data_IF_866605957762
#
_entry.id   IF_866605957762
#
_cell.length_a   1.000
_cell.length_b   1.000
_cell.length_c   1.000
_cell.angle_alpha   90.00
_cell.angle_beta   90.00
_cell.angle_gamma   90.00
#
_symmetry.space_group_name_H-M   'P 1'
#
loop_
_entity.id
_entity.type
_entity.pdbx_description
1 polymer ?
#
# COMPACT_ATOMS: atom_id res chain seq x y z
N UNK A 1 9.41 -4.88 -29.96
CA UNK A 1 9.28 -3.27 -29.92
C UNK A 1 9.49 -2.44 -28.58
N UNK A 2 9.49 -2.99 -27.58
CA UNK A 2 9.46 -3.01 -25.83
C UNK A 2 10.73 -2.16 -25.83
N UNK A 3 11.79 -2.01 -26.51
CA UNK A 3 12.95 -0.73 -27.08
C UNK A 3 12.73 0.24 -27.30
N UNK A 4 11.72 0.50 -28.33
CA UNK A 4 11.35 1.57 -29.34
C UNK A 4 9.85 1.82 -28.69
N UNK A 5 9.52 1.53 -27.38
CA UNK A 5 8.61 2.33 -26.56
C UNK A 5 9.21 2.90 -25.57
N UNK A 6 10.16 2.26 -25.09
CA UNK A 6 10.98 3.01 -23.88
C UNK A 6 11.87 3.76 -24.41
N UNK A 7 12.36 3.74 -25.75
CA UNK A 7 13.15 5.23 -26.34
C UNK A 7 11.85 6.27 -27.08
N UNK A 8 11.29 5.70 -27.34
CA UNK A 8 9.44 6.59 -27.52
C UNK A 8 9.37 7.96 -26.49
N UNK A 9 9.29 7.16 -25.09
CA UNK A 9 8.59 7.59 -23.70
C UNK A 9 10.16 7.97 -22.96
N UNK A 10 11.34 8.07 -23.20
CA UNK A 10 12.57 8.65 -23.01
C UNK A 10 12.66 9.85 -23.59
N UNK A 11 12.47 9.84 -24.82
CA UNK A 11 12.52 11.18 -26.00
C UNK A 11 11.65 12.04 -25.76
N UNK A 12 10.43 11.48 -25.33
CA UNK A 12 9.03 12.41 -24.87
C UNK A 12 9.38 12.77 -23.60
N UNK A 13 10.28 12.38 -22.72
CA UNK A 13 10.29 12.85 -21.27
C UNK A 13 11.74 13.86 -21.67
N UNK A 14 13.12 13.35 -22.24
CA UNK A 14 13.60 14.62 -22.88
C UNK A 14 13.50 15.59 -23.29
N UNK A 15 12.48 15.36 -24.11
CA UNK A 15 11.79 16.85 -25.09
C UNK A 15 10.63 17.61 -23.90
N UNK A 16 10.63 17.07 -22.92
CA UNK A 16 9.46 17.93 -22.05
C UNK A 16 7.71 17.90 -22.79
N UNK A 17 8.20 16.45 -23.72
CA UNK A 17 6.48 16.26 -24.34
C UNK A 17 5.71 15.10 -23.67
N UNK A 18 6.26 15.01 -22.84
CA UNK A 18 5.71 13.66 -21.56
C UNK A 18 4.16 14.21 -21.44
N UNK A 19 3.77 14.79 -20.94
CA UNK A 19 2.45 14.93 -20.26
C UNK A 19 1.62 15.16 -21.54
N UNK A 20 2.17 16.08 -23.17
CA UNK A 20 1.49 15.53 -24.38
C UNK A 20 0.95 14.16 -24.40
N UNK A 21 2.20 13.76 -24.33
CA UNK A 21 2.07 12.05 -24.98
C UNK A 21 1.03 11.70 -23.96
N UNK A 22 1.31 11.12 -22.80
CA UNK A 22 0.38 10.95 -21.76
C UNK A 22 -1.03 11.18 -21.80
N UNK A 23 -1.69 12.86 -22.07
CA UNK A 23 -2.51 13.26 -22.52
C UNK A 23 -3.54 12.23 -23.93
N UNK A 24 -2.25 12.18 -24.43
CA UNK A 24 -2.99 11.40 -25.64
C UNK A 24 -3.44 10.34 -25.87
N UNK A 25 -2.72 9.36 -24.64
CA UNK A 25 -2.36 8.18 -24.83
C UNK A 25 -3.92 7.67 -23.70
N UNK A 26 -4.31 8.69 -22.86
CA UNK A 26 -5.43 8.77 -21.76
C UNK A 26 -6.65 9.24 -22.87
N UNK A 27 -6.45 9.65 -23.63
CA UNK A 27 -7.85 9.91 -24.55
C UNK A 27 -8.15 8.91 -25.32
N UNK A 28 -6.92 8.22 -25.94
CA UNK A 28 -7.29 7.09 -26.82
C UNK A 28 -7.56 5.89 -26.27
N UNK A 29 -6.98 5.61 -24.93
CA UNK A 29 -7.56 4.54 -24.30
C UNK A 29 -9.17 4.63 -23.53
N UNK A 30 -9.56 6.16 -23.29
CA UNK A 30 -11.13 6.10 -23.62
C UNK A 30 -11.74 6.04 -24.29
N UNK A 31 -11.45 6.24 -25.54
CA UNK A 31 -12.11 6.12 -26.76
C UNK A 31 -12.37 4.49 -27.21
N UNK A 32 -11.45 3.85 -26.61
CA UNK A 32 -11.85 2.19 -26.86
C UNK A 32 -11.84 1.69 -25.99
N UNK A 33 -12.39 2.06 -24.39
CA UNK A 33 -13.07 1.72 -23.59
C UNK A 33 -14.59 0.75 -24.08
N UNK A 34 -15.05 1.03 -24.67
CA UNK A 34 -16.52 0.33 -25.27
C UNK A 34 -16.80 0.64 -26.90
N UNK A 35 -17.87 0.22 -27.21
CA UNK A 35 -18.44 -0.44 -28.64
C UNK A 35 -19.20 1.14 -29.16
N UNK A 36 -18.95 1.32 -30.11
CA UNK A 36 -19.40 1.95 -31.14
C UNK A 36 -20.17 1.70 -32.40
N UNK A 37 -21.00 0.83 -31.89
CA UNK A 37 -22.09 0.12 -33.13
C UNK A 37 -21.09 -0.70 -34.47
N UNK A 38 -20.26 -1.31 -34.31
CA UNK A 38 -19.13 -1.60 -35.31
C UNK A 38 -19.25 -3.26 -35.72
N UNK A 39 -18.43 -3.68 -36.43
CA UNK A 39 -18.49 -4.87 -37.15
C UNK A 39 -17.42 -5.69 -36.52
N UNK A 40 -17.60 -7.45 -35.84
CA UNK A 40 -17.02 -8.07 -35.21
C UNK A 40 -15.72 -7.77 -34.58
N UNK A 41 -14.63 -7.52 -36.06
CA UNK A 41 -13.01 -7.42 -36.73
C UNK A 41 -12.68 -6.32 -35.97
N UNK A 42 -13.83 -5.33 -35.78
CA UNK A 42 -12.87 -3.69 -35.64
C UNK A 42 -13.25 -3.33 -33.82
N UNK A 43 -14.09 -4.43 -33.55
CA UNK A 43 -14.27 -4.80 -31.87
C UNK A 43 -13.17 -5.09 -31.40
N UNK A 44 -12.97 -6.33 -32.19
CA UNK A 44 -11.38 -6.95 -31.01
C UNK A 44 -10.25 -5.95 -31.32
N UNK A 45 -10.22 -5.10 -32.81
CA UNK A 45 -9.00 -4.10 -32.52
C UNK A 45 -8.87 -3.19 -31.52
N UNK A 46 -10.04 -2.82 -31.55
CA UNK A 46 -10.54 -1.64 -30.41
C UNK A 46 -9.87 -2.17 -28.44
N UNK A 47 -10.52 -3.92 -28.43
CA UNK A 47 -10.32 -4.51 -27.27
C UNK A 47 -8.51 -4.47 -27.08
N UNK A 48 -8.09 -4.71 -28.12
CA UNK A 48 -6.65 -4.62 -27.76
C UNK A 48 -5.84 -3.56 -27.98
N UNK A 49 -6.21 -2.27 -28.45
CA UNK A 49 -5.99 -0.67 -28.50
C UNK A 49 -6.37 -0.37 -26.91
N UNK A 50 -7.40 -0.63 -26.21
CA UNK A 50 -7.56 -0.58 -25.01
C UNK A 50 -6.33 -1.13 -24.16
N UNK A 51 -6.23 -2.20 -24.52
CA UNK A 51 -5.09 -3.31 -23.65
C UNK A 51 -4.08 -2.82 -23.46
N UNK A 52 -3.16 -2.20 -24.93
CA UNK A 52 -2.02 -1.57 -24.78
C UNK A 52 -1.85 -0.95 -24.35
N UNK A 53 -2.69 0.13 -24.72
CA UNK A 53 -2.78 1.56 -24.12
C UNK A 53 -2.83 1.64 -22.54
N UNK A 54 -3.59 0.64 -21.66
CA UNK A 54 -3.54 0.79 -20.46
C UNK A 54 -2.40 0.14 -19.90
N UNK A 55 -1.64 -0.71 -20.51
CA UNK A 55 -0.78 -1.28 -20.22
C UNK A 55 0.23 -0.13 -20.11
N UNK A 56 0.49 0.59 -21.95
CA UNK A 56 1.57 1.77 -22.03
C UNK A 56 1.57 2.68 -20.03
N UNK A 57 0.04 2.72 -20.11
CA UNK A 57 -0.26 4.20 -19.30
C UNK A 57 0.03 3.54 -17.93
N UNK A 58 -0.22 2.36 -17.01
CA UNK A 58 0.02 1.32 -15.76
C UNK A 58 2.23 1.25 -15.92
N UNK A 59 2.68 1.39 -17.14
CA UNK A 59 4.10 1.51 -16.90
C UNK A 59 5.14 3.07 -16.90
N UNK A 60 3.75 3.71 -17.69
CA UNK A 60 4.29 5.05 -17.28
C UNK A 60 4.05 5.85 -15.89
N UNK A 61 2.64 5.72 -15.26
CA UNK A 61 2.49 5.59 -14.13
C UNK A 61 3.77 4.94 -12.78
N UNK A 62 3.88 3.68 -13.04
CA UNK A 62 5.31 3.40 -12.70
C UNK A 62 6.44 3.76 -12.70
N UNK A 63 6.98 4.48 -13.93
CA UNK A 63 8.52 4.89 -14.01
C UNK A 63 8.45 6.18 -13.83
N UNK A 64 7.07 7.27 -13.88
CA UNK A 64 7.30 8.64 -13.29
C UNK A 64 6.19 8.92 -12.48
N UNK A 65 6.09 8.34 -11.91
CA UNK A 65 5.09 8.27 -10.95
C UNK A 65 3.82 8.75 -11.00
N UNK A 66 2.61 8.32 -10.12
CA UNK A 66 1.48 9.06 -10.38
C UNK A 66 1.36 10.32 -10.63
N UNK A 67 1.51 11.01 -10.16
CA UNK A 67 1.59 12.56 -10.15
C UNK A 67 1.90 12.98 -11.23
N UNK A 68 2.76 12.64 -12.15
CA UNK A 68 3.04 13.15 -13.50
C UNK A 68 1.80 12.97 -14.55
N UNK A 69 0.65 12.31 -14.11
CA UNK A 69 0.05 11.88 -14.90
C UNK A 69 -1.60 12.65 -14.58
N UNK A 70 -1.51 13.21 -13.41
CA UNK A 70 -3.09 12.94 -12.75
C UNK A 70 -3.77 14.76 -13.21
N UNK A 71 -2.36 15.71 -13.73
CA UNK A 71 -2.69 17.08 -13.40
C UNK A 71 -3.08 18.14 -14.56
N UNK A 72 -4.11 16.93 -15.59
CA UNK A 72 -4.62 17.33 -16.86
C UNK A 72 -6.34 17.43 -16.19
N UNK A 73 -6.55 18.82 -17.11
CA UNK A 73 -8.50 18.66 -16.46
C UNK A 73 -8.93 18.39 -17.79
N UNK A 74 -8.53 18.05 -18.96
CA UNK A 74 -9.06 17.77 -19.71
C UNK A 74 -9.10 15.82 -20.06
N UNK A 75 -8.52 15.47 -18.54
CA UNK A 75 -8.35 14.07 -18.36
C UNK A 75 -8.50 13.52 -17.61
N UNK A 76 -9.44 14.31 -16.28
CA UNK A 76 -9.85 13.76 -14.80
C UNK A 76 -10.69 12.96 -14.93
N UNK A 77 -11.80 13.51 -15.78
CA UNK A 77 -12.91 12.60 -15.74
C UNK A 77 -12.72 10.97 -16.51
N UNK A 78 -11.56 10.91 -16.92
CA UNK A 78 -11.42 9.19 -17.75
C UNK A 78 -11.16 7.98 -16.75
N UNK A 79 -11.42 6.78 -17.23
CA UNK A 79 -11.35 5.91 -16.37
C UNK A 79 -10.20 5.42 -15.94
N UNK A 80 -9.36 5.78 -16.84
CA UNK A 80 -7.59 5.50 -15.93
C UNK A 80 -7.57 6.87 -14.89
N UNK A 81 -7.43 8.16 -15.30
CA UNK A 81 -7.15 8.82 -14.64
C UNK A 81 -7.95 8.83 -12.91
N UNK A 82 -9.12 8.16 -12.94
CA UNK A 82 -9.60 7.94 -11.52
C UNK A 82 -9.35 6.34 -11.31
N UNK A 83 -8.90 5.54 -12.04
CA UNK A 83 -8.40 3.92 -11.50
C UNK A 83 -7.28 3.85 -11.26
N UNK A 84 -6.26 4.75 -11.65
CA UNK A 84 -4.70 4.96 -11.38
C UNK A 84 -4.39 5.46 -9.58
N UNK A 85 -4.91 6.37 -9.20
CA UNK A 85 -5.19 6.40 -7.61
C UNK A 85 -5.69 5.65 -6.71
N UNK A 86 -6.47 5.37 -6.97
CA UNK A 86 -7.50 4.20 -6.31
C UNK A 86 -6.52 3.18 -6.33
N UNK A 87 -5.60 2.34 -6.85
CA UNK A 87 -5.64 1.08 -7.51
C UNK A 87 -4.08 0.74 -7.63
N UNK A 88 -3.36 1.44 -8.24
CA UNK A 88 -1.98 1.54 -8.57
C UNK A 88 -0.99 2.19 -7.39
N UNK A 89 -0.53 1.27 -6.42
CA UNK A 89 0.49 1.60 -5.14
C UNK A 89 1.81 1.99 -5.79
N UNK A 90 2.09 3.29 -5.29
CA UNK A 90 3.32 4.38 -5.15
C UNK A 90 4.43 3.82 -4.44
N UNK A 91 5.90 3.50 -4.57
CA UNK A 91 6.37 3.51 -3.54
C UNK A 91 6.58 2.61 -2.60
N UNK A 92 5.75 1.61 -2.62
CA UNK A 92 5.01 0.91 -1.39
C UNK A 92 4.04 1.28 -0.60
N UNK A 93 2.95 2.35 -0.87
CA UNK A 93 2.02 2.69 -0.26
C UNK A 93 1.38 1.82 -1.16
N UNK A 94 0.53 0.98 -0.64
CA UNK A 94 -1.11 0.37 -0.98
C UNK A 94 -2.32 0.70 -0.42
N UNK A 95 -2.85 1.04 -1.60
CA UNK A 95 -4.45 1.59 -1.05
C UNK A 95 -5.69 0.23 0.13
N UNK A 96 -6.32 0.45 0.70
CA UNK A 96 -7.29 -0.15 1.21
C UNK A 96 -7.89 -1.41 -0.08
N UNK A 97 -7.73 -2.36 0.18
CA UNK A 97 -8.10 -3.65 -0.88
C UNK A 97 -10.06 -3.31 -0.83
N UNK A 98 -10.55 -2.78 0.32
CA UNK A 98 -12.07 -3.00 0.32
C UNK A 98 -12.53 -1.97 -0.44
N UNK A 99 -11.80 -0.81 -0.03
CA UNK A 99 -12.43 0.51 -0.94
C UNK A 99 -12.10 0.01 -2.67
N UNK A 100 -11.28 -0.43 -2.93
CA UNK A 100 -10.82 -0.75 -3.99
C UNK A 100 -12.16 -1.89 -4.65
N UNK A 101 -13.08 -2.56 -3.83
CA UNK A 101 -13.78 -3.12 -3.95
C UNK A 101 -15.28 -2.80 -4.33
N UNK A 102 -15.40 -1.18 -3.49
CA UNK A 102 -16.87 -0.72 -3.43
C UNK A 102 -17.56 -0.57 -4.18
N UNK A 103 -16.83 -0.14 -5.47
CA UNK A 103 -17.51 -0.06 -7.00
C UNK A 103 -18.30 -0.55 -8.20
N UNK A 104 -17.69 -2.44 -7.28
CA UNK A 104 -18.15 -3.26 -7.86
C UNK A 104 -19.63 -4.29 -7.95
N UNK A 105 -20.11 -3.86 -9.27
CA UNK A 105 -21.68 -4.82 -9.60
C UNK A 105 -21.68 -6.34 -9.64
N UNK A 106 -22.29 -6.89 -8.25
CA UNK A 106 -22.08 -8.27 -8.19
C UNK A 106 -22.95 -9.06 -9.47
N UNK A 107 -23.87 -8.84 -10.02
CA UNK A 107 -24.13 -9.10 -11.30
C UNK A 107 -23.17 -9.08 -12.21
N UNK A 108 -22.23 -8.18 -12.69
CA UNK A 108 -21.03 -8.57 -13.07
C UNK A 108 -20.69 -9.02 -12.71
N UNK A 109 -19.69 -9.84 -11.75
CA UNK A 109 -18.99 -10.23 -11.05
C UNK A 109 -19.19 -11.92 -10.99
N UNK A 110 -20.53 -12.26 -10.91
CA UNK A 110 -21.33 -13.45 -11.34
C UNK A 110 -21.05 -13.99 -12.71
N UNK A 111 -21.16 -13.15 -13.88
CA UNK A 111 -21.24 -12.98 -15.14
C UNK A 111 -19.61 -13.43 -15.11
N UNK A 112 -18.80 -12.82 -14.62
CA UNK A 112 -17.24 -13.06 -14.69
C UNK A 112 -16.76 -14.07 -14.22
N UNK A 113 -17.42 -14.88 -13.48
CA UNK A 113 -17.07 -15.92 -12.36
C UNK A 113 -17.39 -17.35 -13.82
N UNK A 114 -18.63 -17.24 -14.05
CA UNK A 114 -18.94 -18.20 -14.75
C UNK A 114 -18.14 -18.35 -15.85
N UNK A 115 -17.62 -16.74 -16.69
CA UNK A 115 -16.91 -16.83 -17.83
C UNK A 115 -15.51 -17.46 -17.61
N UNK A 116 -14.76 -17.19 -16.61
CA UNK A 116 -13.56 -17.97 -16.02
C UNK A 116 -13.26 -19.22 -15.79
N UNK A 117 -14.62 -19.56 -15.49
CA UNK A 117 -14.82 -20.97 -14.82
C UNK A 117 -15.03 -21.76 -16.21
N UNK A 118 -15.84 -21.41 -17.01
CA UNK A 118 -16.05 -22.12 -18.44
C UNK A 118 -14.68 -21.94 -19.56
N UNK A 119 -14.32 -23.23 -20.18
CA UNK A 119 -13.59 -23.40 -20.87
C UNK A 119 -13.86 -22.84 -22.37
N UNK A 120 -14.63 -22.07 -22.57
CA UNK A 120 -15.34 -21.42 -23.64
C UNK A 120 -14.19 -20.88 -24.42
N UNK A 121 -14.08 -20.87 -25.48
CA UNK A 121 -13.18 -19.78 -26.20
C UNK A 121 -13.30 -18.46 -26.51
N UNK A 122 -14.87 -18.51 -26.16
CA UNK A 122 -16.04 -17.52 -26.96
C UNK A 122 -16.20 -16.39 -25.33
N UNK A 123 -14.92 -15.55 -24.80
CA UNK A 123 -15.91 -14.50 -24.08
C UNK A 123 -16.33 -13.95 -24.93
N UNK A 124 -17.40 -12.74 -24.77
CA UNK A 124 -18.23 -11.73 -25.30
C UNK A 124 -17.40 -10.59 -25.78
N UNK A 125 -16.15 -10.44 -25.55
CA UNK A 125 -15.08 -9.49 -25.94
C UNK A 125 -15.76 -8.65 -26.95
N UNK A 126 -16.47 -9.08 -27.86
CA UNK A 126 -17.36 -7.77 -28.84
C UNK A 126 -18.16 -7.10 -28.63
N UNK A 127 -18.97 -7.42 -27.20
CA UNK A 127 -19.91 -6.75 -26.25
C UNK A 127 -19.17 -5.97 -25.05
N UNK A 128 -18.16 -6.43 -24.64
CA UNK A 128 -17.23 -5.98 -23.74
C UNK A 128 -17.16 -4.44 -23.19
N UNK A 129 -17.70 -3.92 -21.98
CA UNK A 129 -17.02 -2.58 -21.59
C UNK A 129 -16.00 -2.93 -20.72
N UNK A 130 -14.69 -2.35 -21.71
CA UNK A 130 -13.43 -3.41 -21.09
C UNK A 130 -13.07 -2.52 -19.64
N UNK A 131 -13.54 -1.26 -19.83
CA UNK A 131 -13.22 -0.49 -17.72
C UNK A 131 -14.31 -0.87 -17.09
N UNK A 132 -15.23 -1.37 -17.52
CA UNK A 132 -16.21 -2.03 -16.89
C UNK A 132 -15.85 -3.46 -16.07
N UNK A 133 -15.10 -4.26 -17.13
CA UNK A 133 -14.64 -5.62 -16.53
C UNK A 133 -13.05 -5.05 -15.77
N UNK A 134 -12.43 -4.37 -15.78
CA UNK A 134 -11.67 -4.18 -15.39
C UNK A 134 -11.85 -3.74 -14.00
N UNK A 135 -12.92 -2.86 -13.63
CA UNK A 135 -13.37 -2.60 -12.10
C UNK A 135 -13.94 -3.81 -11.21
N UNK A 136 -14.62 -4.52 -12.56
CA UNK A 136 -15.47 -5.78 -11.72
C UNK A 136 -14.45 -7.26 -11.28
N UNK A 137 -13.31 -7.09 -12.44
CA UNK A 137 -12.54 -8.34 -12.17
C UNK A 137 -11.39 -8.72 -11.04
N UNK A 138 -11.48 -7.87 -10.05
CA UNK A 138 -10.83 -8.14 -8.56
C UNK A 138 -11.64 -8.60 -6.99
N UNK A 139 -12.93 -8.45 -7.91
CA UNK A 139 -14.29 -8.95 -6.81
C UNK A 139 -14.14 -10.51 -7.45
N UNK A 140 -13.94 -11.00 -8.59
CA UNK A 140 -14.43 -11.89 -9.06
C UNK A 140 -13.00 -12.70 -8.92
N UNK A 141 -11.98 -12.73 -9.35
CA UNK A 141 -10.25 -13.49 -8.48
C UNK A 141 -10.68 -13.11 -6.66
N UNK A 142 -11.14 -12.05 -5.63
CA UNK A 142 -11.36 -12.52 -4.33
C UNK A 142 -12.42 -13.55 -4.25
N UNK A 143 -12.96 -13.84 -4.52
CA UNK A 143 -14.71 -14.74 -4.76
C UNK A 143 -13.34 -16.09 -4.87
N UNK A 144 -12.76 -16.06 -5.90
CA UNK A 144 -11.87 -17.52 -6.00
C UNK A 144 -11.14 -18.05 -5.30
N UNK A 145 -10.03 -16.72 -4.78
CA UNK A 145 -9.01 -17.07 -3.91
C UNK A 145 -10.04 -17.75 -2.47
N UNK A 146 -11.05 -16.82 -1.90
CA UNK A 146 -11.67 -16.98 -0.85
C UNK A 146 -12.19 -18.97 -1.11
N UNK A 147 -12.96 -19.26 -2.55
CA UNK A 147 -13.32 -20.66 -2.38
C UNK A 147 -11.89 -21.72 -2.54
N UNK A 148 -10.89 -20.83 -2.97
CA UNK A 148 -9.78 -21.91 -2.48
C UNK A 148 -9.00 -21.70 -1.47
N UNK A 149 -8.68 -20.94 -0.71
CA UNK A 149 -8.86 -20.82 0.62
C UNK A 149 -9.69 -21.55 1.52
N UNK A 150 -10.71 -21.44 1.36
CA UNK A 150 -11.61 -23.17 2.36
C UNK A 150 -11.73 -24.22 1.63
N UNK A 151 -11.20 -24.70 0.39
CA UNK A 151 -10.86 -25.90 -0.23
C UNK A 151 -12.12 -26.52 -1.05
N UNK A 152 -12.70 -25.26 -1.50
CA UNK A 152 -13.96 -25.49 -2.59
C UNK A 152 -13.28 -25.88 -4.21
N UNK A 153 -12.54 -25.27 -4.63
CA UNK A 153 -11.44 -25.34 -5.28
C UNK A 153 -10.16 -25.97 -5.23
N UNK A 154 -9.75 -26.45 -6.41
CA UNK A 154 -8.28 -26.99 -5.89
C UNK A 154 -7.53 -26.34 -7.31
N UNK A 155 -5.94 -26.41 -6.45
CA UNK A 155 -4.75 -25.63 -7.52
C UNK A 155 -4.87 -25.49 -8.89
N UNK A 156 -5.29 -26.73 -9.92
CA UNK A 156 -5.08 -26.68 -10.76
C UNK A 156 -6.61 -25.86 -11.63
N UNK A 157 -7.83 -25.99 -10.64
CA UNK A 157 -8.43 -25.06 -11.27
C UNK A 157 -8.30 -23.31 -11.16
N UNK A 158 -7.29 -23.00 -9.43
CA UNK A 158 -7.46 -21.96 -9.93
C UNK A 158 -6.03 -21.16 -11.08
N UNK A 159 -5.11 -21.96 -11.33
CA UNK A 159 -4.62 -21.83 -12.76
C UNK A 159 -4.89 -21.67 -14.07
N UNK A 160 -6.18 -22.65 -13.98
CA UNK A 160 -6.98 -22.57 -15.01
C UNK A 160 -7.36 -21.50 -15.37
N UNK A 161 -8.46 -21.04 -14.22
CA UNK A 161 -8.84 -19.36 -14.00
C UNK A 161 -8.00 -18.15 -14.17
N UNK A 162 -6.26 -18.48 -14.00
CA UNK A 162 -6.06 -16.92 -14.34
C UNK A 162 -5.28 -17.20 -15.60
N UNK A 163 -5.21 -18.40 -15.99
CA UNK A 163 -4.60 -18.81 -17.53
C UNK A 163 -5.58 -18.20 -18.50
N UNK A 164 -7.01 -18.19 -18.26
CA UNK A 164 -7.74 -17.80 -18.91
C UNK A 164 -8.06 -16.38 -18.73
N UNK A 165 -8.04 -16.16 -17.80
CA UNK A 165 -8.00 -14.30 -17.34
C UNK A 165 -6.75 -13.67 -18.15
N UNK A 166 -5.65 -14.21 -18.18
CA UNK A 166 -4.60 -13.72 -18.93
C UNK A 166 -4.45 -13.81 -20.74
N UNK A 167 -4.98 -15.35 -20.69
CA UNK A 167 -5.34 -15.18 -22.85
C UNK A 167 -6.39 -14.26 -23.09
N UNK A 168 -6.90 -13.79 -22.75
CA UNK A 168 -8.40 -12.61 -22.83
C UNK A 168 -7.74 -11.41 -22.96
N UNK A 169 -7.15 -10.87 -22.17
CA UNK A 169 -6.23 -9.73 -21.87
C UNK A 169 -5.72 -8.97 -21.14
N UNK A 170 -4.34 -8.39 -21.69
CA UNK A 170 -3.34 -8.44 -20.41
C UNK A 170 -3.50 -6.82 -19.25
N UNK A 171 -4.13 -6.77 -19.63
CA UNK A 171 -4.88 -5.10 -18.62
C UNK A 171 -5.60 -6.15 -17.42
N UNK A 172 -6.47 -7.29 -17.61
CA UNK A 172 -6.95 -8.20 -16.45
C UNK A 172 -6.15 -8.48 -15.36
N UNK A 173 -4.91 -9.26 -15.75
CA UNK A 173 -3.96 -9.24 -14.81
C UNK A 173 -3.57 -8.30 -14.20
N UNK A 174 -3.48 -7.16 -14.49
CA UNK A 174 -2.83 -6.21 -13.86
C UNK A 174 -3.94 -5.65 -13.02
N UNK A 175 -5.11 -5.19 -13.26
CA UNK A 175 -6.18 -5.18 -12.06
C UNK A 175 -6.36 -5.63 -10.92
N UNK A 176 -6.09 -6.98 -11.30
CA UNK A 176 -6.21 -7.95 -10.67
C UNK A 176 -4.46 -7.99 -9.68
N UNK A 177 -3.70 -7.90 -9.98
CA UNK A 177 -2.21 -7.42 -9.61
C UNK A 177 -2.20 -6.43 -8.38
N UNK A 178 -2.86 -5.26 -8.61
CA UNK A 178 -2.49 -4.37 -7.91
C UNK A 178 -3.78 -4.23 -7.04
N UNK A 179 -5.17 -4.94 -6.89
CA UNK A 179 -5.46 -5.32 -5.67
C UNK A 179 -4.83 -6.88 -4.89
N UNK A 180 -4.68 -7.63 -5.75
CA UNK A 180 -3.73 -8.89 -4.91
C UNK A 180 -2.47 -7.99 -3.89
N UNK A 181 -1.59 -7.33 -4.86
CA UNK A 181 -0.95 -6.38 -3.88
C UNK A 181 -1.53 -5.69 -2.51
N UNK A 182 -2.25 -4.80 -2.66
CA UNK A 182 -3.14 -4.01 -1.75
C UNK A 182 -3.43 -5.03 -0.85
N UNK A 183 -3.54 -6.46 -1.39
CA UNK A 183 -4.63 -7.33 -0.03
C UNK A 183 -3.35 -8.02 0.41
N UNK A 184 -2.61 -8.36 0.20
CA UNK A 184 -1.33 -8.74 0.45
C UNK A 184 -0.54 -8.11 1.90
N UNK A 185 -0.88 -6.91 1.74
CA UNK A 185 0.27 -5.81 2.41
C UNK A 185 -1.14 -5.73 3.65
N UNK A 186 -2.16 -6.27 3.10
CA UNK A 186 -2.83 -5.75 5.21
C UNK A 186 -3.18 -7.49 5.62
N UNK A 187 -2.57 -8.82 5.02
CA UNK A 187 -2.61 -10.16 5.61
C UNK A 187 -1.40 -10.20 6.45
N UNK A 188 -1.94 -11.44 7.22
CA UNK A 188 -1.02 -11.94 8.25
C UNK A 188 -0.16 -13.16 7.29
N UNK A 189 1.54 -13.66 7.56
CA UNK A 189 1.92 -14.25 6.54
C UNK A 189 1.74 -15.23 6.14
N UNK A 190 0.71 -16.29 7.10
CA UNK A 190 0.47 -17.70 6.68
C UNK A 190 -0.45 -17.55 6.00
N UNK A 191 -1.21 -16.58 5.63
CA UNK A 191 -2.24 -16.35 4.74
C UNK A 191 -1.78 -15.69 3.19
N UNK A 192 -0.60 -15.02 3.54
CA UNK A 192 -0.15 -14.94 2.04
C UNK A 192 0.62 -15.15 1.05
N UNK A 193 0.16 -16.68 1.27
CA UNK A 193 0.87 -17.45 0.14
C UNK A 193 -0.01 -18.34 -0.92
N UNK A 194 -1.29 -18.10 -0.66
CA UNK A 194 -2.41 -18.50 -1.64
C UNK A 194 -2.15 -17.28 -2.56
N UNK A 195 -2.99 -15.58 -2.20
CA UNK A 195 -2.81 -14.65 -3.23
C UNK A 195 -1.22 -14.02 -3.61
N UNK A 196 0.19 -14.97 -3.20
CA UNK A 196 1.34 -14.57 -3.92
C UNK A 196 1.42 -16.02 -5.74
N UNK A 197 1.18 -16.72 -4.80
CA UNK A 197 1.03 -17.82 -5.80
C UNK A 197 0.08 -17.23 -7.17
N UNK A 198 -0.58 -16.54 -6.78
CA UNK A 198 -1.84 -16.27 -8.14
C UNK A 198 -1.65 -14.71 -8.51
N UNK A 199 -0.31 -14.06 -8.24
CA UNK A 199 0.70 -13.08 -8.60
C UNK A 199 1.69 -13.77 -9.70
N UNK A 200 2.09 -14.72 -8.65
CA UNK A 200 3.44 -15.11 -9.55
C UNK A 200 3.10 -16.10 -11.29
N UNK A 201 1.80 -16.61 -10.85
CA UNK A 201 1.11 -17.28 -12.50
C UNK A 201 0.67 -16.40 -12.97
N UNK A 202 0.56 -15.24 -12.35
CA UNK A 202 0.39 -13.94 -13.58
C UNK A 202 1.86 -13.44 -14.52
N UNK A 203 2.56 -14.31 -13.83
CA UNK A 203 4.29 -13.77 -14.77
C UNK A 203 4.56 -14.98 -15.24
N UNK A 204 4.01 -15.95 -14.86
CA UNK A 204 4.43 -17.26 -15.99
C UNK A 204 3.59 -17.31 -17.46
N UNK A 205 4.56 -18.09 -18.13
CA UNK A 205 3.78 -18.04 -19.43
C UNK A 205 2.91 -19.45 -19.59
N UNK A 206 1.94 -18.73 -20.71
CA UNK A 206 0.82 -19.41 -20.99
C UNK A 206 1.22 -20.92 -21.51
N UNK A 207 0.83 -22.26 -20.80
CA UNK A 207 1.29 -23.19 -21.23
C UNK A 207 0.40 -23.94 -21.77
N UNK A 208 0.79 -24.42 -23.15
CA UNK A 208 0.08 -24.63 -24.29
C UNK A 208 -0.35 -26.14 -24.75
N UNK A 209 -0.11 -26.72 -23.73
CA UNK A 209 0.19 -28.21 -23.19
C UNK A 209 -1.31 -29.41 -23.22
N UNK A 210 -2.55 -28.46 -23.34
CA UNK A 210 -4.06 -29.42 -23.04
C UNK A 210 -4.68 -29.96 -24.65
N UNK A 211 -3.88 -30.18 -25.12
CA UNK A 211 -4.28 -31.39 -26.42
C UNK A 211 -3.45 -31.82 -26.87
N UNK A 212 -3.20 -33.08 -26.02
CA UNK A 212 -2.76 -33.77 -26.41
C UNK A 212 -3.29 -35.30 -26.68
N UNK A 213 -4.32 -35.13 -28.01
CA UNK A 213 -5.14 -36.11 -28.14
C UNK A 213 -5.42 -36.59 -29.79
N UNK A 214 -4.12 -37.66 -30.19
CA UNK A 214 -3.99 -38.43 -31.28
C UNK A 214 -4.25 -37.73 -32.67
N UNK A 215 -3.36 -37.58 -33.51
CA UNK A 215 -3.42 -38.35 -34.91
C UNK A 215 -1.77 -37.53 -35.40
N UNK A 216 -0.95 -38.06 -35.99
CA UNK A 216 0.37 -37.96 -36.75
C UNK A 216 0.03 -38.03 -38.12
N UNK A 217 -0.56 -36.82 -38.87
CA UNK A 217 -0.70 -37.37 -40.03
C UNK A 217 -1.33 -35.72 -40.71
N UNK A 218 -1.91 -34.77 -40.55
CA UNK A 218 -2.44 -33.30 -40.79
C UNK A 218 -1.75 -32.01 -40.66
N UNK A 219 -1.32 -31.56 -41.85
CA UNK A 219 -0.60 -30.34 -41.69
C UNK A 219 -1.41 -29.02 -40.87
N UNK A 220 -1.49 -29.01 -39.59
CA UNK A 220 -2.03 -27.82 -38.58
C UNK A 220 -1.08 -26.56 -38.79
N UNK A 221 -1.56 -25.54 -39.23
CA UNK A 221 -0.55 -24.62 -39.16
C UNK A 221 -0.54 -24.21 -37.53
N UNK A 222 0.87 -24.13 -37.21
CA UNK A 222 1.28 -23.84 -35.78
C UNK A 222 0.39 -22.86 -35.21
N UNK A 223 -0.21 -23.53 -34.00
CA UNK A 223 -0.80 -22.68 -32.76
C UNK A 223 0.23 -21.32 -32.42
N UNK A 224 1.59 -21.52 -33.07
CA UNK A 224 2.48 -20.19 -32.84
C UNK A 224 1.89 -18.85 -33.40
N UNK A 225 0.85 -19.05 -34.09
CA UNK A 225 0.57 -18.19 -35.51
C UNK A 225 -0.22 -17.04 -34.88
N UNK A 226 -0.51 -17.84 -33.15
CA UNK A 226 -1.55 -16.92 -32.02
C UNK A 226 -0.56 -15.16 -31.80
N UNK A 227 -0.57 -14.56 -32.64
CA UNK A 227 -0.66 -12.88 -32.62
C UNK A 227 0.73 -12.85 -32.11
N UNK A 228 1.98 -12.47 -32.49
CA UNK A 228 3.12 -11.36 -32.21
C UNK A 228 2.95 -10.83 -31.28
N UNK A 229 1.51 -10.12 -31.21
CA UNK A 229 1.45 -9.28 -30.21
C UNK A 229 0.99 -9.27 -28.81
N UNK A 230 1.20 -10.73 -28.87
CA UNK A 230 0.69 -10.87 -27.31
C UNK A 230 1.75 -11.41 -26.49
N UNK A 231 2.82 -11.48 -27.23
CA UNK A 231 4.38 -11.97 -26.56
C UNK A 231 4.92 -10.46 -26.28
N UNK A 232 4.89 -9.44 -26.66
CA UNK A 232 5.08 -8.41 -26.32
C UNK A 232 4.26 -7.62 -25.36
N UNK A 233 2.48 -7.87 -25.15
CA UNK A 233 1.86 -7.25 -24.28
C UNK A 233 1.83 -8.28 -23.08
N UNK A 234 2.17 -9.59 -23.42
CA UNK A 234 2.46 -10.30 -22.19
C UNK A 234 3.81 -10.01 -20.80
N UNK A 235 4.44 -9.67 -22.19
CA UNK A 235 6.24 -9.33 -21.12
C UNK A 235 6.03 -7.98 -20.39
N UNK A 236 5.15 -6.83 -21.24
CA UNK A 236 5.06 -5.28 -20.89
C UNK A 236 4.06 -5.82 -19.31
N UNK A 237 2.94 -6.48 -19.44
CA UNK A 237 2.39 -7.03 -18.31
C UNK A 237 3.14 -7.82 -17.05
N UNK A 238 3.57 -9.00 -17.39
CA UNK A 238 4.70 -9.54 -16.62
C UNK A 238 5.65 -8.12 -15.62
N UNK A 239 6.22 -7.25 -16.80
CA UNK A 239 6.77 -6.46 -16.36
C UNK A 239 6.32 -5.56 -15.08
N UNK A 240 4.98 -4.90 -15.50
CA UNK A 240 4.42 -4.18 -14.74
C UNK A 240 3.81 -4.83 -13.37
N UNK A 241 3.65 -6.08 -13.44
CA UNK A 241 3.02 -6.91 -11.83
C UNK A 241 4.25 -7.29 -11.49
N UNK A 242 5.22 -7.39 -11.89
CA UNK A 242 6.79 -7.13 -11.14
C UNK A 242 7.34 -6.46 -10.46
N UNK A 243 7.14 -5.08 -11.23
CA UNK A 243 7.16 -3.95 -10.21
C UNK A 243 6.29 -3.43 -9.04
N UNK A 244 4.87 -4.02 -9.33
CA UNK A 244 4.17 -3.80 -8.07
C UNK A 244 4.33 -5.56 -7.01
N UNK A 245 5.38 -5.98 -7.09
CA UNK A 245 5.60 -7.11 -6.60
C UNK A 245 7.15 -6.84 -5.63
N UNK A 246 8.03 -6.10 -6.45
CA UNK A 246 8.98 -5.68 -5.95
C UNK A 246 8.90 -4.57 -5.14
N UNK A 247 7.46 -3.47 -4.74
CA UNK A 247 7.36 -2.72 -4.40
C UNK A 247 6.87 -3.36 -2.77
N UNK A 248 6.37 -4.65 -2.97
CA UNK A 248 5.79 -5.30 -2.31
C UNK A 248 7.20 -6.26 -1.29
N UNK A 249 8.07 -6.08 -1.79
CA UNK A 249 9.24 -7.55 -1.78
C UNK A 249 10.48 -7.03 -2.44
N UNK A 250 11.73 -6.00 -2.34
CA UNK A 250 12.51 -5.78 -3.06
C UNK A 250 13.47 -7.11 -3.22
N UNK A 251 14.00 -7.43 -4.35
CA UNK A 251 14.37 -8.79 -4.78
C UNK A 251 16.39 -8.18 -4.42
N UNK A 252 16.70 -8.19 -3.22
CA UNK A 252 18.15 -8.42 -2.69
C UNK A 252 18.02 -9.51 -1.70
N UNK A 253 17.24 -10.53 -1.88
CA UNK A 253 17.03 -11.36 -0.17
C UNK A 253 15.73 -12.32 -1.31
N UNK A 254 16.15 -12.97 -2.06
CA UNK A 254 15.55 -14.71 -2.19
C UNK A 254 15.85 -15.52 -0.70
N UNK A 255 16.61 -15.09 0.56
CA UNK A 255 16.17 -15.30 1.72
C UNK A 255 15.33 -14.48 1.73
N UNK A 256 13.49 -14.85 2.12
CA UNK A 256 12.48 -14.70 3.15
C UNK A 256 12.79 -13.37 2.97
N UNK A 257 12.94 -11.97 2.92
CA UNK A 257 12.81 -10.88 3.46
C UNK A 257 12.01 -10.67 4.44
N UNK A 258 12.10 -11.16 5.29
CA UNK A 258 11.36 -10.92 7.05
C UNK A 258 10.89 -9.45 6.79
N UNK A 259 9.96 -8.73 6.53
CA UNK A 259 9.27 -7.67 7.52
C UNK A 259 9.82 -7.65 8.55
N UNK A 260 10.29 -7.02 9.64
CA UNK A 260 11.05 -7.28 10.77
C UNK A 260 9.47 -7.63 11.84
N UNK A 261 8.56 -8.07 10.67
CA UNK A 261 7.35 -8.48 11.01
C UNK A 261 6.63 -10.15 11.27
N UNK A 262 7.25 -10.41 10.21
CA UNK A 262 7.78 -11.78 9.84
C UNK A 262 7.90 -12.87 10.43
N UNK A 263 8.84 -12.13 11.68
CA UNK A 263 9.24 -13.54 12.47
C UNK A 263 8.55 -13.39 13.41
N UNK A 264 8.35 -14.05 14.35
CA UNK A 264 7.56 -14.35 15.91
C UNK A 264 8.23 -13.41 17.05
N UNK A 265 9.41 -12.32 16.27
CA UNK A 265 10.02 -11.40 16.94
C UNK A 265 8.73 -9.96 17.09
N UNK A 266 9.18 -9.84 18.58
CA UNK A 266 7.95 -8.88 19.00
C UNK A 266 8.71 -7.42 18.53
N UNK A 267 7.45 -7.02 18.00
CA UNK A 267 7.79 -5.05 17.86
C UNK A 267 9.66 -4.48 18.13
N UNK A 268 9.53 -5.25 19.64
CA UNK A 268 10.63 -4.39 20.68
C UNK A 268 11.58 -4.69 20.16
N UNK A 269 11.90 -6.11 19.85
CA UNK A 269 13.40 -6.84 19.38
C UNK A 269 13.76 -6.41 18.02
N UNK A 270 12.32 -6.33 17.29
CA UNK A 270 13.04 -5.83 15.96
C UNK A 270 13.44 -4.65 15.97
N UNK A 271 12.68 -3.30 16.82
CA UNK A 271 13.10 -2.03 17.05
C UNK A 271 14.97 -1.72 17.87
N UNK A 272 14.58 -2.85 18.61
CA UNK A 272 16.52 -2.82 19.48
C UNK A 272 17.21 -3.10 18.56
N UNK A 273 17.18 -4.37 17.61
CA UNK A 273 17.74 -4.60 16.14
C UNK A 273 18.66 -3.77 15.28
N UNK A 274 17.53 -2.55 15.22
CA UNK A 274 17.60 -1.86 13.98
C UNK A 274 18.52 -0.57 15.12
N UNK A 275 17.54 -0.53 15.99
CA UNK A 275 18.29 0.75 16.36
C UNK A 275 19.86 0.77 17.05
N UNK A 276 20.26 -0.71 17.45
CA UNK A 276 21.47 -0.87 18.13
C UNK A 276 22.45 -0.76 16.98
N UNK A 277 22.04 -1.32 15.70
CA UNK A 277 22.72 -1.49 14.84
C UNK A 277 23.12 0.43 14.37
N UNK A 278 22.09 1.07 13.94
CA UNK A 278 22.37 2.62 13.78
C UNK A 278 22.96 3.17 14.85
N UNK A 279 23.07 3.24 15.72
CA UNK A 279 23.62 3.92 17.47
C UNK A 279 25.22 3.71 17.07
N UNK A 280 25.44 2.47 17.04
CA UNK A 280 26.66 1.30 17.15
C UNK A 280 27.97 2.23 15.60
N UNK A 281 26.85 2.41 14.66
CA UNK A 281 27.73 2.80 13.16
C UNK A 281 27.20 4.05 13.17
N UNK A 282 26.44 4.96 13.84
CA UNK A 282 26.20 6.43 13.65
C UNK A 282 25.55 6.92 12.30
N UNK A 283 24.96 5.63 11.39
CA UNK A 283 24.55 6.12 10.35
C UNK A 283 23.22 5.13 9.93
N UNK A 284 22.58 5.34 9.26
CA UNK A 284 21.29 4.58 9.13
C UNK A 284 20.99 4.17 7.44
N UNK A 285 20.80 3.41 7.11
CA UNK A 285 21.03 2.75 5.75
C UNK A 285 19.06 2.60 5.17
N UNK A 286 19.14 2.73 3.70
CA UNK A 286 17.98 2.88 3.61
C UNK A 286 16.61 1.50 4.25
N UNK A 287 17.20 0.40 4.29
CA UNK A 287 16.42 -0.59 4.68
C UNK A 287 15.99 -0.25 6.04
N UNK A 288 16.76 0.22 6.78
CA UNK A 288 16.23 0.24 8.16
C UNK A 288 15.73 1.45 8.15
N UNK A 289 15.98 2.41 7.66
CA UNK A 289 14.86 3.29 7.54
C UNK A 289 13.40 2.80 7.20
N UNK A 290 12.98 2.20 6.17
CA UNK A 290 11.95 1.37 5.88
C UNK A 290 11.18 0.80 6.56
N UNK A 291 12.21 -0.16 7.31
CA UNK A 291 12.07 -1.17 8.69
C UNK A 291 11.30 -0.11 9.70
N UNK A 292 11.88 0.76 9.80
CA UNK A 292 11.78 1.61 11.27
C UNK A 292 10.29 2.46 10.36
N UNK A 293 9.63 3.03 9.61
CA UNK A 293 8.52 3.41 8.96
C UNK A 293 7.39 2.59 9.05
N UNK A 294 7.44 1.10 8.53
CA UNK A 294 6.90 0.15 8.69
C UNK A 294 6.60 -0.41 10.20
N UNK A 295 7.38 -0.16 11.24
CA UNK A 295 7.12 -0.69 12.77
C UNK A 295 6.29 0.82 13.22
N UNK A 296 6.65 2.03 12.74
CA UNK A 296 5.70 3.10 13.16
C UNK A 296 4.69 3.15 12.63
N UNK A 297 4.17 2.61 11.72
CA UNK A 297 2.82 2.37 10.31
C UNK A 297 2.32 1.32 11.80
N UNK A 298 2.91 0.11 12.22
CA UNK A 298 2.39 -0.59 13.00
C UNK A 298 1.81 -0.94 13.91
N UNK A 299 3.55 -0.27 15.19
CA UNK A 299 2.99 -0.17 15.95
C UNK A 299 2.15 1.55 16.71
N UNK A 300 2.15 2.61 15.35
CA UNK A 300 1.72 4.05 15.57
C UNK A 300 2.66 4.78 16.61
N UNK A 301 2.43 5.99 16.48
CA UNK A 301 3.40 7.12 16.49
C UNK A 301 3.50 7.04 18.52
N UNK A 302 2.35 6.79 19.30
CA UNK A 302 2.72 6.73 20.49
C UNK A 302 3.84 5.42 20.64
N UNK A 303 3.57 4.51 20.08
CA UNK A 303 4.79 3.16 20.89
C UNK A 303 5.80 3.39 20.25
N UNK A 304 5.77 4.08 18.97
CA UNK A 304 7.23 4.20 18.38
C UNK A 304 7.71 5.59 19.20
N UNK A 305 7.66 6.43 19.21
CA UNK A 305 8.30 7.52 20.38
C UNK A 305 8.26 6.90 21.86
N UNK A 306 7.63 6.26 22.48
CA UNK A 306 7.69 5.62 23.81
C UNK A 306 8.71 4.51 23.55
N UNK A 307 9.02 3.80 22.54
CA UNK A 307 9.82 2.78 22.50
C UNK A 307 11.89 3.94 22.01
N UNK A 308 11.54 4.93 21.17
CA UNK A 308 12.74 5.54 20.63
C UNK A 308 13.24 6.03 21.71
N UNK A 309 12.78 6.52 22.91
CA UNK A 309 12.90 6.98 24.31
C UNK A 309 13.47 6.28 25.08
N UNK A 310 12.83 5.12 25.24
CA UNK A 310 13.26 4.09 26.07
C UNK A 310 14.55 3.49 25.66
N UNK A 311 14.62 3.47 24.53
CA UNK A 311 16.19 3.36 23.72
C UNK A 311 17.38 4.24 24.49
N UNK A 312 17.10 5.33 23.74
CA UNK A 312 17.82 6.50 24.16
C UNK A 312 18.38 6.76 25.76
N UNK A 313 17.80 6.38 26.33
CA UNK A 313 17.68 6.41 28.10
C UNK A 313 17.84 5.21 28.53
N UNK A 314 18.68 4.21 27.57
CA UNK A 314 19.17 3.27 28.07
C UNK A 314 21.19 3.09 28.71
N UNK A 315 21.51 4.13 27.84
CA UNK A 315 22.88 4.58 27.88
C UNK A 315 22.96 5.34 29.26
N UNK A 316 24.28 5.06 29.99
CA UNK A 316 24.29 5.69 30.91
C UNK A 316 25.96 6.53 30.90
N UNK A 317 26.77 6.49 29.40
CA UNK A 317 27.89 7.45 29.05
C UNK A 317 27.40 8.85 28.37
N UNK A 318 27.56 9.85 28.36
CA UNK A 318 27.22 10.88 28.24
C UNK A 318 26.87 11.32 26.54
N UNK A 319 28.09 10.50 26.20
CA UNK A 319 28.36 10.51 24.95
C UNK A 319 27.53 9.76 23.95
N UNK A 320 27.02 8.47 24.42
CA UNK A 320 26.23 7.87 23.85
C UNK A 320 24.93 7.64 23.73
N UNK A 321 24.48 8.85 24.97
CA UNK A 321 23.40 9.06 25.72
C UNK A 321 22.69 10.42 24.25
N UNK A 322 23.87 11.39 24.02
CA UNK A 322 23.44 12.40 23.24
C UNK A 322 23.32 11.72 22.11
N UNK A 323 24.05 10.74 21.46
CA UNK A 323 24.13 9.93 19.88
C UNK A 323 22.61 9.55 19.71
N UNK A 324 22.62 9.00 20.53
CA UNK A 324 20.99 8.03 20.77
C UNK A 324 19.94 9.03 21.03
N UNK A 325 20.02 9.98 21.38
CA UNK A 325 19.04 11.26 21.01
C UNK A 325 18.70 11.82 20.11
N UNK A 326 20.20 12.51 19.14
CA UNK A 326 20.07 12.49 18.09
C UNK A 326 19.64 11.79 17.03
N UNK A 327 20.26 10.42 17.02
CA UNK A 327 19.43 9.42 16.43
C UNK A 327 17.49 9.25 16.34
N UNK A 328 17.02 9.59 18.00
CA UNK A 328 15.97 9.20 17.79
C UNK A 328 15.24 10.69 16.97
N UNK A 329 15.96 12.03 17.45
CA UNK A 329 15.55 12.90 16.95
C UNK A 329 15.36 12.78 15.22
N UNK A 330 16.32 12.30 14.83
CA UNK A 330 16.49 11.91 13.38
C UNK A 330 15.05 11.22 12.93
N UNK A 331 15.08 10.03 13.98
CA UNK A 331 14.05 9.41 13.32
C UNK A 331 12.63 9.58 13.63
N UNK A 332 12.20 11.06 14.29
CA UNK A 332 11.31 11.24 14.61
C UNK A 332 10.65 11.65 13.28
N UNK A 333 11.53 12.24 12.26
CA UNK A 333 11.33 12.80 11.30
C UNK A 333 10.87 12.12 10.12
N UNK A 334 10.58 11.08 10.20
CA UNK A 334 9.56 9.96 9.89
C UNK A 334 8.45 10.32 9.62
N UNK A 335 7.73 10.64 10.85
CA UNK A 335 6.46 11.40 10.47
C UNK A 335 6.72 12.60 12.07
N UNK A 336 7.60 14.02 11.86
CA UNK A 336 7.73 14.57 13.15
C UNK A 336 6.58 15.28 13.92
N UNK A 337 5.13 15.33 13.04
CA UNK A 337 4.26 16.28 13.38
C UNK A 337 3.48 15.23 14.84
N UNK A 338 3.41 14.03 14.48
CA UNK A 338 3.02 12.92 15.04
C UNK A 338 4.07 12.32 16.01
N UNK A 339 5.20 12.43 15.74
CA UNK A 339 5.88 12.08 17.24
C UNK A 339 5.88 13.13 17.97
N UNK A 340 6.07 13.92 17.42
CA UNK A 340 6.28 14.92 18.55
C UNK A 340 4.81 15.35 19.24
N UNK A 341 3.97 15.26 18.64
CA UNK A 341 2.51 15.28 19.78
C UNK A 341 2.17 14.31 20.12
N UNK A 342 2.72 13.05 20.22
CA UNK A 342 2.70 11.56 20.80
C UNK A 342 3.33 11.69 21.88
N UNK A 343 4.93 12.72 21.97
CA UNK A 343 5.90 12.82 22.51
C UNK A 343 5.28 13.63 24.25
N UNK A 344 4.78 14.71 23.57
CA UNK A 344 3.99 15.56 24.48
C UNK A 344 3.15 15.32 25.06
N UNK A 345 1.80 14.59 24.51
CA UNK A 345 0.86 14.16 25.48
C UNK A 345 0.94 12.85 26.15
N UNK A 346 1.89 11.98 25.71
CA UNK A 346 1.35 10.51 26.42
C UNK A 346 2.70 10.04 26.50
N UNK A 347 4.05 10.10 25.90
CA UNK A 347 5.42 9.36 26.72
C UNK A 347 5.72 10.44 27.48
N UNK A 348 6.24 11.45 27.45
CA UNK A 348 6.42 12.89 28.29
C UNK A 348 6.08 12.87 29.52
N UNK A 349 4.41 12.74 29.74
CA UNK A 349 3.35 12.57 31.06
C UNK A 349 3.72 11.19 31.59
N UNK A 350 3.94 10.25 30.79
CA UNK A 350 3.99 9.00 31.54
C UNK A 350 5.76 8.45 32.03
N UNK A 351 6.56 9.60 31.82
CA UNK A 351 7.75 9.59 32.74
C UNK A 351 8.18 10.87 33.80
N UNK A 352 6.91 12.14 33.37
CA UNK A 352 6.64 12.74 34.77
C UNK A 352 5.81 12.47 35.68
N UNK A 353 4.97 11.63 35.49
CA UNK A 353 3.53 11.60 36.14
C UNK A 353 3.81 10.12 37.45
N UNK A 354 4.82 8.96 36.39
CA UNK A 354 4.38 7.92 36.90
C UNK A 354 6.37 7.98 37.74
N UNK A 355 6.10 7.21 39.18
CA UNK A 355 7.30 6.72 39.91
C UNK A 355 8.34 6.33 39.44
N UNK A 356 8.02 4.98 38.91
CA UNK A 356 8.57 3.70 38.29
C UNK A 356 9.13 4.24 37.12
N UNK A 357 8.98 5.36 36.16
CA UNK A 357 9.64 5.90 35.34
C UNK A 357 10.51 7.23 35.49
N UNK A 358 10.65 8.02 36.71
CA UNK A 358 10.71 9.23 37.06
C UNK A 358 12.33 8.96 37.32
N UNK A 359 13.18 7.48 38.01
CA UNK A 359 13.96 7.22 37.68
C UNK A 359 15.37 7.41 36.62
N UNK A 360 14.40 7.14 35.52
CA UNK A 360 15.05 8.05 33.95
C UNK A 360 15.31 9.17 34.16
N UNK A 361 14.74 10.14 34.55
CA UNK A 361 14.80 11.14 34.60
C UNK A 361 16.17 11.93 35.44
N UNK A 362 17.02 10.90 36.09
CA UNK A 362 18.22 11.63 36.90
C UNK A 362 18.94 11.94 35.81
N UNK A 363 19.85 13.35 36.30
CA UNK A 363 20.93 13.94 35.70
C UNK A 363 21.67 12.55 34.90
N UNK A 364 22.59 12.29 33.68
CA UNK A 364 22.33 13.35 32.58
C UNK A 364 20.64 13.30 31.79
N UNK A 365 20.04 11.87 32.38
CA UNK A 365 18.98 11.63 31.21
C UNK A 365 17.96 12.59 31.09
N UNK A 366 17.62 13.19 32.08
CA UNK A 366 16.06 14.23 32.28
C UNK A 366 16.88 15.04 31.47
N UNK A 367 17.59 16.14 31.24
CA UNK A 367 18.54 16.58 30.17
C UNK A 367 18.12 16.39 29.17
N UNK A 368 18.99 15.32 28.59
CA UNK A 368 18.82 14.69 27.25
C UNK A 368 17.41 14.39 26.45
N UNK A 369 16.22 13.95 27.59
CA UNK A 369 14.95 13.76 27.11
C UNK A 369 14.63 15.09 26.96
N UNK A 370 14.16 16.20 27.60
CA UNK A 370 14.12 17.75 27.42
C UNK A 370 14.67 18.26 26.22
N UNK A 371 16.04 17.79 25.78
CA UNK A 371 16.13 17.92 24.34
C UNK A 371 15.64 17.62 23.45
N UNK A 372 15.50 16.10 23.55
CA UNK A 372 14.69 15.77 22.45
C UNK A 372 13.17 16.55 22.44
N UNK A 373 12.71 16.48 23.66
CA UNK A 373 10.97 17.17 23.13
C UNK A 373 11.29 18.51 23.06
N UNK A 374 12.01 19.36 22.97
CA UNK A 374 12.66 20.90 22.74
C UNK A 374 12.58 20.74 20.89
N UNK A 375 13.55 19.96 20.83
CA UNK A 375 14.04 19.88 19.45
C UNK A 375 12.79 19.54 18.58
N UNK A 376 12.30 17.94 19.10
CA UNK A 376 11.24 17.59 17.89
C UNK A 376 9.97 18.85 17.71
N UNK A 377 9.36 19.39 19.29
CA UNK A 377 8.87 20.21 18.99
C UNK A 377 8.61 21.22 18.44
N UNK A 378 9.98 22.32 18.39
CA UNK A 378 10.37 23.49 17.39
C UNK A 378 10.21 22.69 16.24
N UNK A 379 10.78 21.36 15.97
CA UNK A 379 10.84 20.76 14.17
C UNK A 379 9.60 20.82 13.55
N UNK A 380 8.54 20.11 14.22
CA UNK A 380 6.97 20.03 14.34
C UNK A 380 6.08 21.50 14.04
N UNK A 381 6.82 22.24 14.51
CA UNK A 381 6.27 23.97 14.24
C UNK A 381 6.91 24.33 13.21
N UNK A 382 7.72 24.42 13.30
CA UNK A 382 8.55 24.97 12.06
C UNK A 382 7.86 24.45 10.14
N UNK A 383 7.96 22.81 10.70
CA UNK A 383 7.40 22.43 9.33
C UNK A 383 5.68 22.50 9.58
N UNK A 384 4.75 23.20 10.37
CA UNK A 384 3.47 23.52 10.28
C UNK A 384 3.38 25.13 9.80
N UNK A 385 4.55 25.76 10.31
CA UNK A 385 4.84 27.74 10.17
C UNK A 385 5.14 27.97 8.39
N UNK A 386 6.24 27.00 8.28
CA UNK A 386 6.73 26.74 6.68
C UNK A 386 5.65 26.30 5.44
N UNK A 387 4.53 25.25 5.94
CA UNK A 387 3.17 24.74 5.41
C UNK A 387 2.30 26.48 5.10
N UNK A 388 2.26 27.26 5.05
CA UNK A 388 0.79 28.36 5.02
C UNK A 388 0.07 28.10 3.70
N UNK A 389 -0.58 27.89 3.44
CA UNK A 389 -1.79 27.28 2.38
C UNK A 389 -1.23 26.46 1.50
N UNK A 390 -1.16 25.20 1.84
CA UNK A 390 -2.42 23.98 0.47
C UNK A 390 -2.85 23.19 1.66
N UNK A 391 -4.10 22.53 1.69
CA UNK A 391 -5.06 21.61 2.14
C UNK A 391 -3.98 20.41 1.79
N UNK A 392 -2.92 20.04 1.85
CA UNK A 392 -1.81 19.10 1.57
C UNK A 392 -1.06 18.38 3.09
N UNK A 393 -2.75 17.68 3.70
CA UNK A 393 -2.34 16.55 4.55
C UNK A 393 -1.55 15.29 3.10
N UNK A 394 -0.60 15.01 3.70
CA UNK A 394 0.13 13.88 3.18
C UNK A 394 -1.23 12.63 3.16
N UNK A 395 -1.39 12.02 1.97
CA UNK A 395 -2.45 11.22 1.96
C UNK A 395 -3.52 10.80 2.69
N UNK A 396 -4.40 10.69 3.33
CA UNK A 396 -5.41 9.61 3.65
C UNK A 396 -5.42 9.13 5.44
N UNK A 397 -4.58 10.23 5.63
CA UNK A 397 -4.50 9.42 7.32
C UNK A 397 -5.58 9.96 8.15
N UNK A 398 -6.72 9.61 8.24
CA UNK A 398 -7.46 10.16 8.84
C UNK A 398 -7.36 10.69 10.44
N UNK A 399 -7.69 12.31 10.78
CA UNK A 399 -7.08 12.87 11.63
C UNK A 399 -7.68 12.08 13.05
N UNK A 400 -7.15 11.44 14.04
CA UNK A 400 -7.18 11.01 15.00
C UNK A 400 -8.20 11.32 16.02
N UNK A 401 -9.51 10.62 16.32
CA UNK A 401 -10.80 11.68 16.73
C UNK A 401 -10.44 12.65 17.99
N UNK A 402 -9.23 12.27 18.61
CA UNK A 402 -8.13 13.19 19.93
C UNK A 402 -8.16 14.12 19.20
N UNK A 403 -7.63 14.77 17.65
CA UNK A 403 -6.82 15.76 17.20
C UNK A 403 -8.37 16.76 16.75
N UNK A 404 -9.58 15.89 16.03
CA UNK A 404 -10.61 17.05 16.23
C UNK A 404 -11.54 17.24 17.40
N UNK A 405 -11.13 16.43 18.48
CA UNK A 405 -11.76 16.97 20.03
C UNK A 405 -10.93 18.34 20.32
N UNK A 406 -9.70 17.95 20.02
CA UNK A 406 -8.51 19.37 20.55
C UNK A 406 -8.99 20.71 19.92
N UNK A 407 -9.04 20.10 18.24
CA UNK A 407 -9.53 21.41 17.83
C UNK A 407 -10.78 22.08 17.92
N UNK A 408 -11.77 21.16 18.30
CA UNK A 408 -13.58 21.66 19.00
C UNK A 408 -12.89 22.40 20.40
N UNK A 409 -11.88 22.17 21.05
CA UNK A 409 -11.64 22.39 22.64
C UNK A 409 -11.00 23.82 22.13
N UNK A 410 -10.14 23.67 20.95
CA UNK A 410 -9.24 25.26 20.79
C UNK A 410 -10.17 25.82 20.17
N UNK A 411 -11.16 26.11 19.24
CA UNK A 411 -12.32 26.34 18.81
C UNK A 411 -13.22 26.91 19.62
N UNK A 412 -13.67 25.95 21.02
CA UNK A 412 -14.93 26.86 21.97
C UNK A 412 -13.98 27.67 22.74
N UNK A 413 -12.24 27.59 23.18
CA UNK A 413 -11.89 28.80 23.82
C UNK A 413 -11.37 29.66 23.15
N UNK A 414 -11.38 30.11 21.67
CA UNK A 414 -11.89 30.88 21.01
C UNK A 414 -13.01 31.81 20.89
N UNK A 415 -14.23 30.96 20.89
CA UNK A 415 -15.48 31.53 21.11
C UNK A 415 -16.44 32.03 22.32
N UNK A 416 -15.23 31.62 23.44
CA UNK A 416 -15.33 32.40 24.58
C UNK A 416 -14.92 33.58 24.77
N UNK A 417 -15.74 34.28 24.49
CA UNK A 417 -15.57 35.61 25.13
C UNK A 417 -15.83 36.10 26.48
N UNK A 418 -15.04 36.59 27.34
CA UNK A 418 -15.39 36.64 28.66
C UNK A 418 -16.69 37.46 29.46
N UNK A 419 -17.82 36.46 29.11
CA UNK A 419 -19.14 37.24 29.98
C UNK A 419 -19.77 35.73 30.25
N UNK A 420 -19.98 35.65 31.50
CA UNK A 420 -20.84 35.46 32.40
C UNK A 420 -20.61 33.52 33.20
N UNK A 421 -20.34 33.46 34.47
CA UNK A 421 -20.86 32.95 35.26
C UNK A 421 -21.51 31.99 35.18
N UNK A 422 -21.87 30.82 34.83
CA UNK A 422 -22.87 29.62 34.97
C UNK A 422 -22.08 28.42 35.95
N UNK A 423 -22.79 28.37 36.83
CA UNK A 423 -22.50 26.93 37.68
C UNK A 423 -23.67 25.79 36.79
N UNK A 424 -22.63 24.99 37.36
CA UNK A 424 -23.16 23.41 37.93
C UNK A 424 -23.85 22.55 36.46
N UNK A 425 -23.13 21.42 36.67
CA UNK A 425 -24.00 19.99 36.55
C UNK A 425 -23.21 18.69 36.70
N UNK A 426 -23.35 17.91 37.35
CA UNK A 426 -22.53 16.91 37.55
C UNK A 426 -22.85 15.43 36.41
N UNK A 427 -21.09 15.46 35.81
CA UNK A 427 -21.21 14.09 35.15
C UNK A 427 -20.36 13.11 36.23
N UNK A 428 -21.20 12.36 36.75
CA UNK A 428 -21.04 11.22 37.52
C UNK A 428 -21.19 9.56 36.28
N UNK A 429 -22.51 10.09 35.29
CA UNK A 429 -23.71 8.72 34.84
C UNK A 429 -22.57 8.01 33.66
N UNK A 430 -21.38 8.33 33.51
CA UNK A 430 -20.88 7.81 32.13
C UNK A 430 -20.19 6.37 32.35
N UNK A 431 -19.74 5.92 33.37
CA UNK A 431 -19.26 4.77 33.78
C UNK A 431 -19.67 3.17 33.68
N UNK A 432 -20.70 3.29 32.99
CA UNK A 432 -21.32 1.78 33.11
C UNK A 432 -21.13 0.83 31.92
N UNK A 433 -20.49 1.36 30.62
CA UNK A 433 -20.69 0.33 29.58
C UNK A 433 -19.23 0.06 29.10
N UNK A 434 -18.10 -0.28 30.07
CA UNK A 434 -17.24 -1.43 28.97
C UNK A 434 -17.37 -2.74 29.35
N UNK A 435 -17.32 -3.60 28.77
CA UNK A 435 -17.20 -4.84 28.97
C UNK A 435 -16.02 -5.83 29.42
N UNK A 436 -15.98 -6.89 30.19
CA UNK A 436 -15.05 -7.35 31.58
C UNK A 436 -14.22 -8.12 31.25
N UNK A 437 -13.54 -7.78 29.91
CA UNK A 437 -12.37 -8.97 28.99
C UNK A 437 -10.79 -8.01 29.04
N UNK A 438 -11.06 -7.40 29.72
CA UNK A 438 -9.38 -6.06 29.50
C UNK A 438 -8.91 -6.32 31.23
N UNK A 439 -9.25 -6.62 31.84
CA UNK A 439 -8.40 -6.69 33.57
C UNK A 439 -8.38 -8.06 34.04
N UNK A 440 -7.41 -8.33 33.75
CA UNK A 440 -6.08 -9.50 34.04
C UNK A 440 -4.97 -9.72 33.42
N UNK A 441 -4.39 -9.16 33.83
CA UNK A 441 -2.63 -9.60 34.25
C UNK A 441 -1.97 -8.46 35.00
N UNK A 442 -2.16 -9.00 36.61
CA UNK A 442 -1.81 -8.38 37.61
C UNK A 442 -0.34 -9.15 37.55
N UNK A 443 0.88 -8.90 37.71
CA UNK A 443 1.65 -9.06 38.80
C UNK A 443 2.01 -10.28 39.23
N UNK A 444 2.29 -11.30 38.97
CA UNK A 444 2.77 -12.97 39.52
C UNK A 444 3.65 -13.37 38.70
N UNK A 445 4.96 -13.02 38.36
CA UNK A 445 6.03 -13.75 38.02
C UNK A 445 7.07 -13.83 38.03
N UNK A 446 7.58 -12.74 38.66
CA UNK A 446 9.39 -12.27 39.00
C UNK A 446 9.25 -11.99 40.66
N UNK A 447 9.08 -13.38 41.36
CA UNK A 447 10.15 -13.46 42.45
C UNK A 447 9.88 -14.96 42.53
N UNK A 448 10.92 -15.18 41.96
CA UNK A 448 12.01 -16.28 42.04
C UNK A 448 12.68 -16.81 41.29
N UNK A 449 14.12 -16.03 41.71
CA UNK A 449 15.72 -16.33 41.48
C UNK A 449 16.71 -16.02 42.27
N UNK A 450 17.13 -16.08 42.64
CA UNK A 450 18.40 -15.51 43.53
C UNK A 450 19.55 -15.80 42.79
#
# INVERSE_FOLDING_TARGET
QERAFELILSAAAATGKLSSFVKKLIKFNEYNKQISGEATKNAQTRALLFDITFLMLCHIAQHYGIHSMIFNEETKDSFFAAWVPECLAEGGRYNCPEKMLSGCDPAKVDLLLEQFMSNSPDFKSNQAKWHEVCVNVPMAIKEILIAWEHGAISIDTVKMVLDNVKSRMCCLPVCISAWLCSYINVLHHEERLKPMNMLQQFMTPLTTDTVVGTEPGADRPNAQEQNPSYKERSTLMANIIKKMMYDLHPPQHIQVISHGLTAKTPLWEAMDQVFSVAHSRGWIDLRAIQSLDTLMCVGGPQWFSDTLVRQALKHDHLEDLHRAVDLSFGLFHIDIEQCALALLTQVLPNYLLWETRQDFLTEPRGSALARLVVLSTFAALQVRTNSPTLGMQRGGRKRPYWDMELEEAMDESKRMRPNKIRRGLNDSELLDDTPFALQCHSEENYRSLD
#
